data_IF_734681472787
#
_entry.id   IF_734681472787
#
_cell.length_a   1.000
_cell.length_b   1.000
_cell.length_c   1.000
_cell.angle_alpha   90.00
_cell.angle_beta   90.00
_cell.angle_gamma   90.00
#
_symmetry.space_group_name_H-M   'P 1'
#
loop_
_entity.id
_entity.type
_entity.pdbx_description
1 polymer ?
#
# COMPACT_ATOMS: atom_id res chain seq x y z
N UNK A 1 3.06 -14.64 -2.97
CA UNK A 1 4.10 -14.01 -3.82
C UNK A 1 5.38 -14.95 -3.79
N UNK A 2 4.85 -16.55 -2.95
CA UNK A 2 5.73 -17.09 -2.76
C UNK A 2 6.90 -17.58 -1.74
N UNK A 3 6.91 -16.73 -0.69
CA UNK A 3 7.50 -16.15 0.49
C UNK A 3 7.11 -16.92 1.84
N UNK A 4 7.89 -17.18 2.38
CA UNK A 4 8.38 -18.11 3.65
C UNK A 4 6.72 -17.25 4.62
N UNK A 5 5.77 -18.39 4.90
CA UNK A 5 4.65 -18.16 6.00
C UNK A 5 4.89 -16.94 7.62
N UNK A 6 6.35 -17.26 8.06
CA UNK A 6 7.08 -16.79 9.36
C UNK A 6 7.52 -15.30 9.42
N UNK A 7 7.40 -14.68 8.04
CA UNK A 7 7.91 -13.61 7.39
C UNK A 7 7.78 -12.63 8.58
N UNK A 8 7.22 -12.58 9.12
CA UNK A 8 6.30 -11.12 9.66
C UNK A 8 6.07 -11.64 11.24
N UNK A 9 6.36 -12.83 11.95
CA UNK A 9 6.36 -13.34 13.35
C UNK A 9 7.19 -12.07 14.00
N UNK A 10 6.65 -11.89 14.96
CA UNK A 10 7.27 -10.80 16.33
C UNK A 10 7.55 -9.61 15.57
N UNK A 11 6.98 -9.19 14.57
CA UNK A 11 6.77 -7.38 14.31
C UNK A 11 5.56 -7.00 15.22
N UNK A 12 6.27 -5.78 15.83
CA UNK A 12 5.49 -4.81 16.55
C UNK A 12 4.46 -4.48 15.69
N UNK A 13 3.34 -4.53 16.35
CA UNK A 13 1.60 -4.37 16.00
C UNK A 13 1.31 -3.00 16.86
N UNK A 14 0.97 -1.55 16.28
CA UNK A 14 0.03 -1.15 17.10
C UNK A 14 -1.78 -1.25 16.94
N UNK A 15 -1.73 -1.51 18.44
CA UNK A 15 -3.42 -1.40 18.09
C UNK A 15 -4.06 0.31 18.93
N UNK A 16 -4.98 0.46 17.89
CA UNK A 16 -5.64 1.99 18.24
C UNK A 16 -7.28 1.58 17.81
N UNK A 17 -8.04 2.37 18.78
CA UNK A 17 -9.38 2.75 18.95
C UNK A 17 -9.32 4.03 18.74
N UNK A 18 -10.22 4.80 17.89
CA UNK A 18 -10.28 5.86 17.69
C UNK A 18 -12.05 6.01 18.20
N UNK A 19 -11.86 7.11 18.53
CA UNK A 19 -13.73 7.59 18.80
C UNK A 19 -13.76 9.01 17.94
N UNK A 20 -14.81 9.35 16.99
CA UNK A 20 -14.79 11.13 16.77
C UNK A 20 -16.18 11.23 17.60
N UNK A 21 -15.83 12.73 18.03
CA UNK A 21 -17.07 12.84 18.68
C UNK A 21 -17.71 14.06 17.59
N UNK A 22 -18.94 13.49 16.72
CA UNK A 22 -19.24 14.49 15.39
C UNK A 22 -20.29 15.09 15.70
N UNK A 23 -20.36 16.29 15.82
CA UNK A 23 -22.18 16.89 15.81
C UNK A 23 -22.76 17.33 14.44
N UNK A 24 -23.95 17.94 14.46
CA UNK A 24 -24.41 18.20 13.26
C UNK A 24 -23.19 19.73 12.91
N UNK A 25 -22.76 20.33 14.07
CA UNK A 25 -21.60 21.73 13.42
C UNK A 25 -20.76 21.11 13.02
N UNK A 26 -20.56 19.63 12.99
CA UNK A 26 -18.81 19.47 12.84
C UNK A 26 -18.96 18.51 11.16
N UNK A 27 -20.42 18.43 10.76
CA UNK A 27 -20.54 17.76 9.45
C UNK A 27 -19.76 19.16 8.44
N UNK A 28 -18.58 17.81 7.73
CA UNK A 28 -17.76 18.33 6.80
C UNK A 28 -16.38 18.74 7.03
N UNK A 29 -15.96 18.41 8.60
CA UNK A 29 -14.88 18.62 9.46
C UNK A 29 -14.19 17.37 9.00
N UNK A 30 -12.95 17.00 9.26
CA UNK A 30 -12.24 16.13 8.65
C UNK A 30 -11.63 15.30 10.00
N UNK A 31 -11.68 14.58 10.58
CA UNK A 31 -11.78 13.46 11.13
C UNK A 31 -10.01 13.22 11.61
N UNK A 32 -9.58 12.68 10.32
CA UNK A 32 -8.15 11.99 10.15
C UNK A 32 -7.86 12.38 8.62
N UNK A 33 -6.92 13.86 8.55
CA UNK A 33 -5.77 14.14 7.64
C UNK A 33 -5.54 13.02 6.46
N UNK A 34 -5.81 13.65 5.27
CA UNK A 34 -5.13 12.44 4.17
C UNK A 34 -3.95 12.23 4.46
N UNK A 35 -3.67 10.76 4.71
CA UNK A 35 -2.37 10.72 4.94
C UNK A 35 -2.11 9.01 4.33
N UNK A 36 -1.30 8.22 4.47
CA UNK A 36 -1.00 6.86 3.99
C UNK A 36 -0.74 6.02 5.42
N UNK A 37 -0.52 5.25 6.01
CA UNK A 37 -0.05 4.23 7.20
C UNK A 37 1.40 4.20 6.73
N UNK A 38 2.56 4.31 8.17
CA UNK A 38 3.37 4.31 7.43
C UNK A 38 4.28 2.31 7.72
N UNK A 39 3.32 1.78 8.44
CA UNK A 39 3.63 0.40 8.76
C UNK A 39 3.51 -0.89 7.58
N UNK A 40 3.38 -1.79 7.56
CA UNK A 40 3.29 -2.43 6.25
C UNK A 40 1.99 -3.09 6.11
N UNK A 41 1.28 -3.08 6.77
CA UNK A 41 -0.37 -3.62 6.58
C UNK A 41 -0.89 -2.72 8.08
N UNK A 42 -2.45 -2.79 7.68
CA UNK A 42 -3.18 -2.31 8.64
C UNK A 42 -4.59 -2.92 8.33
N UNK A 43 -5.68 -3.62 9.73
CA UNK A 43 -6.44 -4.10 9.54
C UNK A 43 -7.43 -3.11 10.84
N UNK A 44 -8.60 -2.50 9.74
CA UNK A 44 -9.34 -1.86 10.23
C UNK A 44 -10.57 -2.29 10.57
N UNK A 45 -11.66 -2.58 11.75
CA UNK A 45 -12.94 -3.09 11.72
C UNK A 45 -13.55 -1.17 11.75
N UNK A 46 -14.39 -1.04 10.72
CA UNK A 46 -15.08 -0.01 10.86
C UNK A 46 -16.28 0.57 11.42
N UNK A 47 -16.64 1.62 11.36
CA UNK A 47 -17.57 2.04 12.12
C UNK A 47 -18.77 1.44 11.10
N UNK A 48 -19.96 0.09 11.68
CA UNK A 48 -20.72 -0.70 10.77
C UNK A 48 -22.38 0.31 10.65
N UNK A 49 -21.72 1.70 10.58
CA UNK A 49 -23.42 2.52 10.55
C UNK A 49 -22.59 3.87 9.99
N UNK A 50 -21.77 3.96 10.76
CA UNK A 50 -21.44 5.44 10.32
C UNK A 50 -20.48 6.01 10.29
N UNK A 51 -20.33 6.12 8.43
CA UNK A 51 -19.43 6.29 7.29
C UNK A 51 -18.26 7.52 7.40
N UNK A 52 -17.35 7.68 7.24
CA UNK A 52 -16.47 8.92 6.98
C UNK A 52 -14.77 8.16 6.52
N UNK A 53 -14.86 7.01 5.92
CA UNK A 53 -13.54 6.37 5.56
C UNK A 53 -13.72 6.73 4.23
N UNK A 54 -12.54 7.68 3.89
CA UNK A 54 -12.67 7.80 2.04
C UNK A 54 -10.90 7.45 1.59
N UNK A 55 -10.90 6.58 0.44
CA UNK A 55 -9.48 6.37 -0.29
C UNK A 55 -9.16 6.69 -1.46
N UNK A 56 -7.60 7.21 -1.88
CA UNK A 56 -7.98 7.50 -3.66
C UNK A 56 -7.87 6.05 -4.23
N UNK A 57 -8.52 6.52 -4.87
CA UNK A 57 -8.21 5.02 -6.18
C UNK A 57 -6.95 5.40 -6.59
N UNK A 58 -6.20 4.48 -6.99
CA UNK A 58 -5.45 3.89 -7.65
C UNK A 58 -4.95 4.48 -8.82
N UNK A 59 -6.59 3.83 -9.52
CA UNK A 59 -6.66 4.47 -11.15
C UNK A 59 -6.87 5.41 -12.27
N UNK A 60 -7.96 6.14 -11.30
CA UNK A 60 -8.85 7.03 -11.61
C UNK A 60 -7.69 8.41 -10.83
N UNK A 61 -7.29 8.50 -9.28
CA UNK A 61 -6.57 9.30 -9.00
C UNK A 61 -8.22 10.05 -7.83
N UNK A 62 -9.29 9.33 -7.91
CA UNK A 62 -10.41 9.97 -7.07
C UNK A 62 -10.58 9.51 -6.00
N UNK A 63 -10.99 10.08 -5.49
CA UNK A 63 -11.01 10.02 -3.88
C UNK A 63 -12.38 9.06 -3.67
N UNK A 64 -12.72 8.20 -3.37
CA UNK A 64 -13.63 7.37 -3.01
C UNK A 64 -14.03 6.95 -1.78
N UNK A 65 -15.62 7.31 -0.91
CA UNK A 65 -16.05 6.97 0.12
C UNK A 65 -16.07 5.25 0.05
N UNK A 66 -15.77 4.88 1.43
CA UNK A 66 -15.88 3.55 1.99
C UNK A 66 -17.12 3.46 2.71
N UNK A 67 -17.94 2.71 2.30
CA UNK A 67 -19.31 2.33 2.76
C UNK A 67 -18.96 1.23 3.82
N UNK A 68 -19.84 1.64 5.29
CA UNK A 68 -19.96 0.66 6.24
C UNK A 68 -20.56 -0.67 5.88
N UNK A 69 -19.73 -1.54 6.09
CA UNK A 69 -19.87 -3.07 5.54
C UNK A 69 -19.76 -4.07 6.89
N UNK A 70 -20.98 -4.14 7.56
CA UNK A 70 -21.38 -4.86 8.84
C UNK A 70 -20.54 -6.08 8.80
N UNK A 71 -19.55 -6.78 9.86
CA UNK A 71 -19.16 -8.09 9.84
C UNK A 71 -17.93 -8.45 9.41
N UNK A 72 -17.40 -7.20 8.52
CA UNK A 72 -15.93 -7.46 8.22
C UNK A 72 -14.69 -6.27 8.22
N UNK A 73 -13.66 -7.10 7.70
CA UNK A 73 -12.50 -6.19 8.22
C UNK A 73 -11.85 -5.55 6.69
N UNK A 74 -11.56 -3.91 6.63
CA UNK A 74 -10.66 -3.83 5.95
C UNK A 74 -9.21 -3.76 5.71
N UNK A 75 -8.89 -4.13 5.03
CA UNK A 75 -7.24 -3.96 4.71
C UNK A 75 -6.53 -3.16 4.04
N UNK A 76 -5.62 -2.47 4.70
CA UNK A 76 -4.75 -1.23 3.78
C UNK A 76 -3.53 -1.67 3.85
N UNK A 77 -2.79 -1.24 2.95
CA UNK A 77 -1.33 -1.43 2.61
C UNK A 77 -0.51 0.05 2.82
N UNK A 78 0.49 -0.22 3.83
CA UNK A 78 1.28 0.81 3.87
C UNK A 78 2.73 1.34 3.76
N UNK A 79 3.30 2.40 3.85
CA UNK A 79 4.51 2.53 2.84
C UNK A 79 6.09 1.20 3.12
N UNK A 80 5.60 0.65 4.17
CA UNK A 80 6.51 -0.13 4.59
C UNK A 80 6.43 -1.32 3.47
N UNK A 81 4.54 -2.07 3.46
CA UNK A 81 4.60 -2.93 2.67
C UNK A 81 5.07 -2.12 1.03
N UNK A 82 4.69 -1.18 0.72
CA UNK A 82 4.88 -0.86 -0.57
C UNK A 82 6.87 -1.02 -1.13
N UNK A 83 7.31 -0.20 0.26
CA UNK A 83 8.67 -0.84 0.22
C UNK A 83 9.38 -2.35 0.07
N UNK A 84 8.72 -3.02 0.75
CA UNK A 84 9.05 -4.48 1.02
C UNK A 84 8.43 -4.78 -0.15
N UNK A 85 7.49 -4.40 -0.31
CA UNK A 85 6.67 -5.60 -2.19
C UNK A 85 7.52 -5.17 -3.32
N UNK A 86 8.55 -4.47 -3.35
CA UNK A 86 9.21 -3.46 -4.49
C UNK A 86 8.29 -2.99 -5.35
N UNK A 87 7.47 -2.57 -4.54
CA UNK A 87 6.61 -0.99 -5.27
C UNK A 87 5.20 -1.81 -6.28
N UNK A 88 5.66 -3.56 -5.99
CA UNK A 88 4.23 -4.70 -6.42
C UNK A 88 2.79 -4.15 -5.60
N UNK A 89 3.14 -3.77 -4.18
CA UNK A 89 1.71 -3.46 -3.44
C UNK A 89 1.75 -1.64 -3.17
N UNK A 90 0.37 -1.37 -3.32
CA UNK A 90 -0.03 0.31 -3.37
C UNK A 90 -0.53 1.14 -1.62
N UNK A 91 0.42 1.77 -1.31
CA UNK A 91 -0.30 2.39 -0.25
C UNK A 91 -1.14 3.15 -0.30
N UNK A 92 -2.04 3.24 0.22
CA UNK A 92 -3.14 3.78 -0.14
C UNK A 92 -3.40 5.08 0.45
N UNK A 93 -3.27 5.92 -0.07
CA UNK A 93 -3.71 7.51 0.70
C UNK A 93 -5.55 7.48 1.08
N UNK A 94 -5.08 7.98 2.59
CA UNK A 94 -7.01 7.59 2.59
C UNK A 94 -7.11 8.78 4.15
N UNK A 95 -8.54 9.08 4.57
CA UNK A 95 -8.75 10.29 5.08
C UNK A 95 -9.68 9.88 5.93
N UNK A 96 -10.52 10.44 7.38
CA UNK A 96 -11.32 10.50 7.91
C UNK A 96 -12.67 11.79 7.70
N UNK A 97 -13.57 11.44 7.06
CA UNK A 97 -14.50 12.99 7.18
C UNK A 97 -16.00 12.22 8.05
N UNK A 98 -16.62 13.74 8.81
CA UNK A 98 -17.72 13.51 9.00
C UNK A 98 -18.68 13.72 8.20
N UNK A 99 -18.96 12.90 8.14
CA UNK A 99 -20.33 12.46 7.02
C UNK A 99 -21.57 12.76 7.77
N UNK A 100 -21.87 12.80 9.11
CA UNK A 100 -23.08 12.87 10.14
C UNK A 100 -22.60 13.16 11.73
N UNK A 101 -23.34 14.17 12.09
CA UNK A 101 -23.65 14.96 13.70
C UNK A 101 -23.66 13.30 14.74
N UNK A 102 -22.98 12.33 14.55
CA UNK A 102 -22.71 11.17 15.39
C UNK A 102 -21.39 11.00 15.76
N UNK A 103 -21.40 10.54 16.67
CA UNK A 103 -20.03 9.54 17.42
C UNK A 103 -20.02 8.09 16.23
N UNK A 104 -18.80 8.35 15.72
CA UNK A 104 -18.18 7.13 14.80
C UNK A 104 -16.39 6.47 15.86
N UNK A 105 -16.94 5.10 15.34
CA UNK A 105 -15.81 4.55 16.40
C UNK A 105 -15.29 3.35 15.43
N UNK A 106 -13.76 3.46 15.12
CA UNK A 106 -13.04 2.12 14.57
C UNK A 106 -11.74 1.70 15.31
N UNK A 107 -11.64 0.06 14.93
CA UNK A 107 -10.89 0.04 15.85
C UNK A 107 -9.25 -0.58 14.48
N UNK A 108 -8.05 -0.24 15.20
CA UNK A 108 -7.41 -0.31 14.16
C UNK A 108 -6.03 -1.20 14.68
N UNK A 109 -5.92 -2.41 13.68
CA UNK A 109 -4.44 -3.27 14.54
C UNK A 109 -3.49 -2.73 12.95
N UNK A 110 -2.22 -1.74 13.28
CA UNK A 110 -1.56 -1.81 12.57
C UNK A 110 0.24 -2.56 12.74
N UNK A 111 0.00 -3.23 11.55
CA UNK A 111 1.52 -3.87 11.35
C UNK A 111 2.28 -3.20 11.18
N UNK A 112 3.23 -2.93 11.97
CA UNK A 112 4.69 -1.82 11.97
C UNK A 112 5.77 -2.49 10.78
N UNK A 113 7.25 -2.81 11.07
CA UNK A 113 8.22 -3.53 10.43
C UNK A 113 8.80 -3.95 11.87
N UNK A 114 10.05 -4.64 11.21
CA UNK A 114 10.89 -5.14 12.09
C UNK A 114 11.12 -4.32 13.27
N UNK A 115 11.62 -4.77 14.58
CA UNK A 115 12.30 -4.02 15.52
C UNK A 115 13.64 -3.64 15.18
N UNK A 116 14.35 -4.52 14.63
CA UNK A 116 16.38 -4.58 14.90
C UNK A 116 16.69 -4.73 13.11
N UNK A 117 15.82 -5.22 11.93
CA UNK A 117 16.19 -5.06 10.99
C UNK A 117 15.53 -4.16 10.03
N UNK A 118 16.18 -4.17 8.80
CA UNK A 118 15.82 -2.69 7.64
C UNK A 118 14.87 -3.87 7.00
N UNK A 119 14.47 -2.83 6.61
CA UNK A 119 12.95 -3.05 5.79
C UNK A 119 14.05 -3.16 4.12
N UNK A 120 13.68 -4.06 3.58
CA UNK A 120 14.13 -4.44 2.05
C UNK A 120 13.37 -5.10 1.27
N UNK A 121 13.34 -4.91 0.18
CA UNK A 121 12.65 -5.85 -1.00
C UNK A 121 13.21 -7.41 -1.02
N UNK A 122 12.56 -8.82 -0.49
CA UNK A 122 13.22 -9.90 -0.65
C UNK A 122 13.62 -9.60 -2.10
N UNK A 123 14.82 -10.89 -1.68
CA UNK A 123 15.75 -11.04 -3.35
C UNK A 123 14.69 -11.46 -4.68
N UNK A 124 13.85 -12.69 -4.20
CA UNK A 124 12.44 -12.80 -5.08
C UNK A 124 11.62 -12.29 -5.93
N UNK A 125 12.02 -10.73 -5.35
CA UNK A 125 10.98 -9.71 -5.69
C UNK A 125 11.85 -8.63 -6.70
N UNK A 126 13.28 -9.02 -6.79
CA UNK A 126 14.11 -8.02 -7.29
C UNK A 126 14.61 -9.08 -8.67
N UNK A 127 14.74 -8.83 -10.03
CA UNK A 127 15.59 -9.60 -10.90
C UNK A 127 15.76 -8.38 -12.30
N UNK A 128 15.86 -8.58 -13.30
CA UNK A 128 16.59 -7.51 -14.65
C UNK A 128 15.55 -7.16 -14.57
N UNK A 129 14.24 -7.70 -14.98
CA UNK A 129 13.11 -6.89 -15.22
C UNK A 129 12.50 -5.96 -13.94
N UNK A 130 12.84 -5.99 -12.55
CA UNK A 130 11.95 -5.52 -11.46
C UNK A 130 13.80 -5.24 -10.49
N UNK A 131 14.02 -4.08 -10.82
CA UNK A 131 15.34 -3.26 -10.31
C UNK A 131 14.52 -2.76 -8.83
N UNK A 132 15.62 -3.30 -7.81
CA UNK A 132 15.39 -2.38 -6.58
C UNK A 132 15.13 -1.33 -6.61
N UNK A 133 13.81 -1.07 -5.91
CA UNK A 133 13.25 0.73 -5.97
C UNK A 133 13.65 1.59 -4.91
N UNK A 134 14.03 0.58 -3.80
CA UNK A 134 14.15 1.58 -2.46
C UNK A 134 15.55 1.54 -1.87
N UNK A 135 16.24 2.00 -1.10
CA UNK A 135 17.47 1.46 -0.38
C UNK A 135 16.98 0.81 1.07
N UNK A 136 17.32 0.19 1.92
CA UNK A 136 17.26 -0.57 2.91
C UNK A 136 17.14 0.43 4.19
N UNK A 137 15.98 0.38 5.10
CA UNK A 137 16.02 2.15 5.94
C UNK A 137 15.31 0.53 7.33
N UNK A 138 15.35 1.05 8.57
CA UNK A 138 14.64 0.65 9.39
C UNK A 138 13.71 1.70 9.49
N UNK A 139 12.10 0.66 10.32
CA UNK A 139 10.71 1.49 10.35
C UNK A 139 10.97 2.93 11.45
N UNK A 140 12.65 3.13 12.35
CA UNK A 140 12.45 3.99 13.29
C UNK A 140 12.28 5.37 11.96
N UNK A 141 13.16 4.60 11.51
CA UNK A 141 14.00 6.22 10.45
C UNK A 141 13.30 7.06 9.37
N UNK A 142 12.20 5.78 8.82
CA UNK A 142 11.39 6.20 7.84
C UNK A 142 10.29 6.57 8.76
N UNK A 143 9.92 6.48 10.54
CA UNK A 143 8.92 7.05 10.71
C UNK A 143 9.23 8.59 11.14
N UNK A 144 10.50 8.86 11.25
CA UNK A 144 11.42 10.06 11.87
C UNK A 144 11.02 10.69 10.56
N UNK A 145 11.90 10.05 9.31
CA UNK A 145 11.88 10.97 8.03
C UNK A 145 10.10 11.67 7.84
N UNK A 146 9.65 11.14 7.45
CA UNK A 146 7.93 11.17 7.62
C UNK A 146 7.60 12.37 8.52
N UNK A 147 8.09 13.02 10.09
CA UNK A 147 7.42 13.33 10.91
C UNK A 147 8.57 14.62 10.77
N UNK A 148 9.74 14.90 10.20
CA UNK A 148 10.38 15.73 10.20
C UNK A 148 10.31 16.63 8.83
N UNK A 149 9.65 15.95 7.68
CA UNK A 149 9.70 16.51 6.29
C UNK A 149 8.01 17.04 6.66
N UNK A 150 7.11 16.35 7.27
CA UNK A 150 6.07 17.24 7.40
C UNK A 150 5.07 16.09 6.12
N UNK A 151 5.56 15.33 5.33
CA UNK A 151 4.99 13.83 4.83
C UNK A 151 4.19 12.78 4.69
N UNK A 152 3.31 13.03 5.27
CA UNK A 152 2.58 11.89 5.70
C UNK A 152 1.94 10.88 4.85
N UNK A 153 1.57 11.53 3.67
CA UNK A 153 0.77 10.89 2.78
C UNK A 153 1.88 9.95 1.27
N UNK A 154 2.45 9.54 1.45
CA UNK A 154 3.51 8.35 1.08
C UNK A 154 4.63 9.12 0.15
N UNK A 155 4.81 10.65 0.47
CA UNK A 155 6.07 11.29 -0.10
C UNK A 155 7.00 11.03 0.11
N UNK A 156 6.63 10.87 1.68
CA UNK A 156 8.66 10.65 2.41
C UNK A 156 9.28 9.15 1.71
N UNK A 157 8.36 8.11 0.60
CA UNK A 157 9.05 7.21 0.63
C UNK A 157 9.76 7.08 -0.35
N UNK A 158 9.12 8.41 -1.20
CA UNK A 158 10.07 8.53 -2.75
C UNK A 158 11.78 9.11 -2.55
N UNK A 159 11.84 10.00 -1.06
CA UNK A 159 13.49 10.01 -1.16
C UNK A 159 14.18 8.89 -0.45
N UNK A 160 13.56 8.29 -0.19
CA UNK A 160 14.43 6.41 -0.14
C UNK A 160 14.63 5.84 -1.44
N UNK A 161 13.95 6.50 -2.78
CA UNK A 161 14.08 5.95 -3.71
C UNK A 161 15.57 5.77 -4.68
N UNK A 162 15.92 4.63 -5.10
CA UNK A 162 17.14 4.07 -5.67
C UNK A 162 16.82 5.05 -7.07
N UNK A 163 18.01 6.21 -7.52
CA UNK A 163 17.96 6.53 -8.64
C UNK A 163 18.31 5.65 -9.82
N UNK A 164 17.71 5.23 -10.58
CA UNK A 164 18.13 4.19 -11.56
C UNK A 164 19.04 5.03 -12.97
N UNK A 165 20.17 5.08 -12.71
CA UNK A 165 21.35 5.39 -13.96
C UNK A 165 21.27 4.84 -14.95
N UNK A 166 20.01 4.65 -15.81
CA UNK A 166 19.87 4.14 -17.07
C UNK A 166 21.30 3.70 -17.83
N UNK A 167 22.38 3.11 -17.64
CA UNK A 167 23.40 2.36 -18.30
C UNK A 167 22.46 1.94 -20.06
N UNK A 168 22.67 3.59 -20.45
CA UNK A 168 22.65 3.37 -21.96
C UNK A 168 24.19 3.60 -22.65
N UNK A 169 24.65 2.58 -22.55
CA UNK A 169 25.25 2.24 -24.03
C UNK A 169 27.46 3.69 -23.45
N UNK A 170 27.83 2.21 -23.25
CA UNK A 170 29.46 2.10 -23.70
C UNK A 170 30.03 1.08 -23.48
N UNK A 171 29.28 -0.44 -24.13
CA UNK A 171 30.46 -1.17 -24.36
C UNK A 171 30.24 -1.40 -26.04
N UNK A 172 31.04 -0.32 -26.60
CA UNK A 172 31.10 -0.74 -28.13
C UNK A 172 32.66 -1.86 -28.27
N UNK A 173 31.72 -3.09 -28.21
CA UNK A 173 32.71 -3.93 -29.03
C UNK A 173 32.56 -3.72 -30.19
N UNK A 174 33.01 -3.77 -31.40
CA UNK A 174 32.90 -4.33 -32.41
C UNK A 174 32.97 -5.63 -32.64
N UNK A 175 32.54 -6.03 -33.61
CA UNK A 175 32.52 -7.52 -34.46
C UNK A 175 32.12 -8.74 -34.35
N UNK A 176 31.35 -9.49 -34.58
CA UNK A 176 30.76 -9.76 -36.16
C UNK A 176 30.13 -11.05 -36.58
N UNK A 177 29.07 -10.69 -37.75
CA UNK A 177 28.05 -11.32 -38.65
C UNK A 177 27.50 -13.22 -37.69
N UNK A 178 26.30 -13.13 -38.38
CA UNK A 178 25.36 -13.91 -38.64
C UNK A 178 25.37 -15.21 -37.54
N UNK A 179 23.65 -15.43 -37.74
CA UNK A 179 23.22 -16.34 -37.81
C UNK A 179 21.66 -16.68 -37.44
N UNK A 180 20.87 -16.54 -38.66
CA UNK A 180 19.83 -16.77 -38.61
C UNK A 180 18.82 -17.67 -38.04
N UNK A 181 17.90 -18.22 -36.97
CA UNK A 181 17.15 -18.80 -37.71
C UNK A 181 15.42 -18.57 -36.26
N UNK A 182 14.18 -18.26 -37.12
CA UNK A 182 12.77 -18.51 -36.91
C UNK A 182 12.92 -19.81 -35.85
N UNK A 183 11.35 -19.12 -34.46
CA UNK A 183 10.10 -19.79 -34.74
C UNK A 183 9.97 -19.65 -32.80
N UNK A 184 9.30 -18.55 -32.95
CA UNK A 184 7.48 -18.69 -32.76
C UNK A 184 7.27 -19.77 -31.96
N UNK A 185 6.28 -19.18 -30.79
CA UNK A 185 6.17 -20.29 -29.73
C UNK A 185 4.34 -19.25 -29.15
N UNK A 186 3.01 -19.15 -29.81
CA UNK A 186 2.20 -18.51 -29.19
C UNK A 186 1.55 -19.77 -28.45
N UNK A 187 0.45 -19.75 -27.42
CA UNK A 187 -0.53 -20.22 -27.04
C UNK A 187 -1.06 -19.52 -25.46
N UNK A 188 -1.32 -18.78 -24.77
CA UNK A 188 -2.93 -19.00 -24.37
C UNK A 188 -3.35 -19.51 -23.29
N UNK A 189 -3.87 -18.75 -22.16
CA UNK A 189 -4.63 -19.09 -21.22
C UNK A 189 -5.95 -18.07 -20.94
N UNK A 190 -6.99 -18.40 -20.84
CA UNK A 190 -8.30 -17.66 -21.07
C UNK A 190 -8.71 -16.48 -20.26
N UNK A 191 -9.02 -15.56 -20.75
CA UNK A 191 -9.79 -14.53 -20.09
C UNK A 191 -11.45 -15.58 -19.42
N UNK A 192 -11.79 -15.22 -18.08
CA UNK A 192 -12.89 -15.07 -17.53
C UNK A 192 -13.33 -13.59 -17.55
N UNK A 193 -14.15 -13.22 -18.21
CA UNK A 193 -15.08 -11.89 -18.17
C UNK A 193 -16.41 -12.08 -18.16
N UNK A 194 -17.14 -11.97 -16.78
CA UNK A 194 -18.56 -11.48 -16.53
C UNK A 194 -19.28 -11.40 -15.75
N UNK A 195 -18.76 -10.54 -14.56
CA UNK A 195 -19.87 -10.02 -13.85
C UNK A 195 -19.24 -8.44 -13.67
N UNK A 196 -20.42 -7.67 -13.91
CA UNK A 196 -20.46 -6.24 -13.79
C UNK A 196 -19.94 -5.26 -12.31
N UNK A 197 -19.39 -4.35 -12.23
CA UNK A 197 -19.05 -3.57 -11.14
C UNK A 197 -18.70 -3.62 -10.11
N UNK A 198 -17.15 -3.81 -9.96
CA UNK A 198 -16.40 -2.88 -9.68
C UNK A 198 -14.45 -3.56 -9.05
N UNK A 199 -14.05 -3.75 -10.15
CA UNK A 199 -12.36 -3.79 -9.68
C UNK A 199 -11.26 -2.58 -9.84
N UNK A 200 -11.20 -2.33 -8.41
CA UNK A 200 -9.81 -1.70 -8.35
C UNK A 200 -9.21 -0.88 -6.75
N UNK A 201 -10.12 -1.42 -6.03
CA UNK A 201 -9.54 -1.26 -4.41
C UNK A 201 -8.91 -2.66 -4.07
N UNK A 202 -7.63 -2.53 -4.19
CA UNK A 202 -7.09 -3.67 -2.81
C UNK A 202 -7.21 -3.36 -1.27
N UNK A 203 -8.12 -3.00 -1.29
CA UNK A 203 -8.89 -3.11 0.25
C UNK A 203 -9.54 -4.65 0.08
N UNK A 204 -8.30 -5.68 0.78
CA UNK A 204 -9.37 -6.82 0.99
C UNK A 204 -10.19 -6.66 2.17
N UNK A 205 -11.65 -7.07 1.87
CA UNK A 205 -12.53 -7.47 3.09
C UNK A 205 -12.76 -8.98 3.10
N UNK A 206 -12.42 -8.83 4.80
CA UNK A 206 -12.79 -10.22 4.93
C UNK A 206 -13.67 -10.08 5.83
N UNK A 207 -15.11 -11.10 5.55
CA UNK A 207 -15.65 -11.27 6.19
C UNK A 207 -16.01 -12.40 6.94
N UNK A 208 -16.84 -12.63 7.93
CA UNK A 208 -16.98 -13.44 8.69
C UNK A 208 -18.31 -13.79 8.91
N UNK A 209 -18.58 -15.05 8.42
CA UNK A 209 -20.21 -15.42 8.20
C UNK A 209 -19.88 -16.95 9.40
#
# INVERSE_FOLDING_TARGET
MGLDVELFKGWPCQFRLNKYHYTPQTIGSTGALMHTDAGFLTIVQDDEIVSGLEAVDKKSGALVPIDPMPGTLLINIGDLGKAWSNGRFYNVKHRVQCNQGTIRMSIALLVLGPKEAKVEAPPQLVDSEHLRLFVPFTFEDYRMLRLSNGLPAGEALELLRLKVIKARTLLRVERTQNLDHSLLAVLLARKYTSCSSLPCMLCYLISFQ
#
